data_IF_321898736775
#
_entry.id   IF_321898736775
#
_cell.length_a   1.000
_cell.length_b   1.000
_cell.length_c   1.000
_cell.angle_alpha   90.00
_cell.angle_beta   90.00
_cell.angle_gamma   90.00
#
_symmetry.space_group_name_H-M   'P 1'
#
loop_
_entity.id
_entity.type
_entity.pdbx_description
1 polymer ?
#
# COMPACT_ATOMS: atom_id res chain seq x y z
N UNK A 1 3.21 17.93 3.68
CA UNK A 1 3.00 16.70 3.17
C UNK A 1 4.01 15.76 3.50
N UNK A 2 5.14 15.80 3.94
CA UNK A 2 6.14 14.94 3.98
C UNK A 2 5.80 14.68 5.43
N UNK A 3 5.44 15.25 6.10
CA UNK A 3 5.42 15.77 7.71
C UNK A 3 4.34 13.92 7.43
N UNK A 4 3.31 14.05 7.04
CA UNK A 4 2.11 13.00 7.31
C UNK A 4 2.64 11.68 6.83
N UNK A 5 3.95 11.52 6.73
CA UNK A 5 4.36 10.18 6.60
C UNK A 5 5.29 9.62 7.22
N UNK A 6 6.23 10.82 7.85
CA UNK A 6 7.28 10.70 9.15
C UNK A 6 6.23 10.57 10.38
N UNK A 7 5.59 9.80 10.61
CA UNK A 7 5.10 9.29 12.28
C UNK A 7 5.42 8.92 12.91
N UNK A 8 5.83 8.59 14.61
CA UNK A 8 6.86 7.70 15.21
C UNK A 8 6.08 6.35 14.73
N UNK A 9 4.63 5.93 14.34
CA UNK A 9 4.44 4.73 13.80
C UNK A 9 4.66 3.97 13.20
N UNK A 10 5.51 4.99 12.07
CA UNK A 10 5.71 3.81 10.57
C UNK A 10 7.02 3.73 10.52
N UNK A 11 7.17 2.76 10.15
CA UNK A 11 8.45 2.66 9.39
C UNK A 11 8.69 2.96 7.57
N UNK A 12 9.61 3.88 7.88
CA UNK A 12 9.55 4.59 5.96
C UNK A 12 11.20 4.30 5.21
N UNK A 13 10.59 4.22 4.26
CA UNK A 13 11.68 3.81 3.39
C UNK A 13 11.81 4.46 1.96
N UNK A 14 12.57 4.56 1.09
CA UNK A 14 12.91 5.03 -0.30
C UNK A 14 13.52 4.02 -0.75
N UNK A 15 13.13 3.96 -1.82
CA UNK A 15 13.56 3.03 -3.51
C UNK A 15 14.58 4.11 -3.99
N UNK A 16 15.76 3.76 -4.52
CA UNK A 16 16.82 4.83 -5.32
C UNK A 16 17.43 3.97 -6.38
N UNK A 17 17.14 4.86 -7.41
CA UNK A 17 17.59 4.27 -8.73
C UNK A 17 18.38 5.26 -9.31
N UNK A 18 19.82 4.73 -9.78
CA UNK A 18 21.23 6.13 -10.06
C UNK A 18 21.17 7.37 -9.30
N UNK A 19 21.14 7.06 -8.20
CA UNK A 19 21.22 8.12 -7.19
C UNK A 19 20.04 8.91 -6.93
N UNK A 20 18.45 8.10 -7.38
CA UNK A 20 17.67 9.52 -7.59
C UNK A 20 16.52 8.50 -6.83
N UNK A 21 15.76 9.25 -5.69
CA UNK A 21 14.49 8.47 -5.05
C UNK A 21 13.63 8.42 -6.48
N UNK A 22 13.11 6.78 -6.57
CA UNK A 22 11.79 6.73 -7.29
C UNK A 22 10.75 6.48 -6.87
N UNK A 23 11.10 5.96 -5.46
CA UNK A 23 9.51 5.58 -5.02
C UNK A 23 9.89 5.64 -3.44
N UNK A 24 8.81 5.69 -2.74
CA UNK A 24 8.49 5.88 -0.70
C UNK A 24 7.70 4.89 -0.46
N UNK A 25 7.36 4.30 0.48
CA UNK A 25 6.60 3.61 1.02
C UNK A 25 6.48 3.70 2.66
N UNK A 26 5.76 3.31 3.47
CA UNK A 26 5.65 2.84 4.55
C UNK A 26 5.14 1.61 4.97
N UNK A 27 5.47 1.11 6.54
CA UNK A 27 4.94 0.04 7.30
C UNK A 27 4.34 0.25 8.59
N UNK A 28 3.15 -0.15 9.02
CA UNK A 28 2.89 0.20 10.27
C UNK A 28 2.08 -0.99 10.63
N UNK A 29 1.23 -1.14 12.00
CA UNK A 29 0.92 -1.68 12.36
C UNK A 29 -0.74 -1.45 12.11
N UNK A 30 -1.84 -1.91 11.67
CA UNK A 30 -2.97 -1.54 10.51
C UNK A 30 -3.55 -0.97 12.58
N UNK A 31 -3.65 -1.53 13.37
CA UNK A 31 -4.27 -1.47 14.56
C UNK A 31 -3.12 -1.70 15.58
N UNK A 32 -3.66 -1.49 16.24
CA UNK A 32 -2.80 -1.25 18.13
C UNK A 32 -3.39 -2.24 18.89
N UNK A 33 -2.49 -2.62 19.35
CA UNK A 33 -2.62 -3.55 20.99
C UNK A 33 -2.61 -5.55 20.01
N UNK A 34 -3.97 -6.21 20.29
CA UNK A 34 -3.83 -7.16 20.00
C UNK A 34 -4.04 -7.68 18.03
N UNK A 35 -4.33 -6.22 17.78
CA UNK A 35 -4.48 -6.71 16.38
C UNK A 35 -3.23 -6.34 15.45
N UNK A 36 -1.74 -5.68 16.40
CA UNK A 36 -0.92 -5.32 15.68
C UNK A 36 -0.58 -6.10 15.23
N UNK A 37 -0.27 -7.35 14.71
CA UNK A 37 0.27 -8.60 13.93
C UNK A 37 -0.15 -8.26 12.42
N UNK A 38 -1.20 -7.62 12.20
CA UNK A 38 -1.59 -7.03 10.57
C UNK A 38 -1.10 -5.88 10.71
N UNK A 39 -0.06 -5.64 9.50
CA UNK A 39 0.55 -4.30 9.17
C UNK A 39 -0.46 -4.08 7.89
N UNK A 40 0.06 -2.41 7.52
CA UNK A 40 -0.74 -1.83 6.42
C UNK A 40 0.28 -0.73 5.79
N UNK A 41 0.25 -0.57 4.86
CA UNK A 41 1.48 0.09 4.04
C UNK A 41 0.56 1.42 3.08
N UNK A 42 1.59 2.36 2.66
CA UNK A 42 0.90 3.18 1.45
C UNK A 42 2.59 3.22 0.73
N UNK A 43 2.59 3.31 -0.71
CA UNK A 43 3.23 3.74 -1.59
C UNK A 43 3.26 4.42 -2.35
N UNK A 44 4.31 5.04 -2.57
CA UNK A 44 3.94 6.09 -4.13
C UNK A 44 5.50 6.11 -4.76
N UNK A 45 5.21 6.04 -6.05
CA UNK A 45 6.50 5.61 -7.11
C UNK A 45 6.33 7.15 -7.90
N UNK A 46 7.14 7.65 -8.58
CA UNK A 46 7.47 8.81 -9.05
C UNK A 46 7.27 8.49 -10.20
N UNK A 47 6.70 9.81 -10.65
CA UNK A 47 5.89 9.55 -12.15
C UNK A 47 6.54 9.40 -13.27
N UNK A 48 7.89 10.09 -13.42
CA UNK A 48 9.20 9.48 -14.08
C UNK A 48 9.49 7.97 -14.08
N UNK A 49 9.18 7.27 -13.03
CA UNK A 49 9.26 5.75 -12.78
C UNK A 49 8.04 4.69 -12.76
N UNK A 50 7.41 5.40 -13.12
CA UNK A 50 5.80 5.15 -13.73
C UNK A 50 6.39 3.77 -14.61
N UNK A 51 5.55 2.68 -14.86
CA UNK A 51 5.48 1.58 -15.79
C UNK A 51 6.58 0.89 -15.58
N UNK A 52 7.44 0.87 -14.91
CA UNK A 52 9.03 0.21 -15.24
C UNK A 52 8.73 -1.31 -14.33
N UNK A 53 7.71 -1.51 -13.76
CA UNK A 53 7.66 -2.15 -13.04
C UNK A 53 8.18 -2.37 -11.00
N UNK A 54 8.77 -0.99 -11.07
CA UNK A 54 9.13 -0.55 -9.89
C UNK A 54 7.82 -0.66 -8.94
N UNK A 55 6.58 -0.52 -8.96
CA UNK A 55 5.80 -0.66 -7.90
C UNK A 55 5.57 -1.90 -7.44
N UNK A 56 5.32 -3.08 -8.27
CA UNK A 56 5.66 -4.51 -8.18
C UNK A 56 6.77 -5.02 -7.33
N UNK A 57 7.92 -4.56 -7.80
CA UNK A 57 9.64 -4.52 -6.93
C UNK A 57 9.26 -4.13 -5.08
N UNK A 58 8.73 -2.94 -4.98
CA UNK A 58 8.89 -2.48 -3.92
C UNK A 58 7.64 -2.92 -2.84
N UNK A 59 6.41 -3.42 -3.34
CA UNK A 59 5.86 -4.60 -3.09
C UNK A 59 6.30 -5.97 -2.82
N UNK A 60 6.93 -6.31 -3.54
CA UNK A 60 7.20 -7.39 -3.41
C UNK A 60 8.30 -7.89 -1.89
N UNK A 61 9.41 -6.57 -2.13
CA UNK A 61 10.77 -6.16 -1.10
C UNK A 61 9.97 -5.73 0.33
N UNK A 62 8.67 -5.40 0.35
CA UNK A 62 8.18 -4.91 1.52
C UNK A 62 7.08 -6.04 2.48
N UNK A 63 6.99 -7.23 1.56
CA UNK A 63 6.28 -8.75 1.72
C UNK A 63 7.39 -8.89 3.16
N UNK A 64 8.99 -9.18 2.61
CA UNK A 64 9.72 -8.97 3.31
C UNK A 64 10.36 -8.95 4.76
N UNK A 65 10.33 -7.31 4.04
CA UNK A 65 10.47 -6.59 5.15
C UNK A 65 9.31 -6.37 6.52
N UNK A 66 7.94 -6.67 6.21
CA UNK A 66 7.34 -6.58 7.28
C UNK A 66 7.42 -7.96 8.07
N UNK A 67 7.96 -9.01 7.34
CA UNK A 67 7.66 -10.01 8.34
C UNK A 67 8.75 -9.97 9.23
N UNK A 68 9.92 -9.63 8.88
CA UNK A 68 10.81 -8.85 9.38
C UNK A 68 10.17 -8.41 10.83
N UNK A 69 9.63 -7.20 10.82
CA UNK A 69 9.16 -6.33 11.42
C UNK A 69 7.78 -7.32 12.59
N UNK A 70 7.37 -8.44 12.36
CA UNK A 70 6.55 -9.24 12.85
C UNK A 70 5.26 -9.32 12.33
N UNK A 71 5.21 -8.71 11.54
CA UNK A 71 3.43 -8.74 10.77
C UNK A 71 3.82 -10.18 10.35
N UNK A 72 2.19 -10.62 10.41
CA UNK A 72 1.54 -11.86 9.54
C UNK A 72 1.12 -12.48 8.66
N UNK A 73 0.29 -10.82 8.45
CA UNK A 73 -0.66 -10.32 7.09
C UNK A 73 -0.53 -9.02 7.25
N UNK A 74 -0.74 -8.74 5.45
CA UNK A 74 -0.44 -6.83 5.03
C UNK A 74 -2.54 -6.89 4.80
N UNK A 75 -2.73 -5.59 5.30
CA UNK A 75 -4.54 -5.21 4.77
C UNK A 75 -4.37 -3.85 4.35
N UNK A 76 -4.89 -3.60 2.84
CA UNK A 76 -4.90 -2.31 2.61
C UNK A 76 -6.72 -1.94 3.17
N UNK A 77 -6.82 -0.79 3.78
CA UNK A 77 -7.95 -0.15 4.07
C UNK A 77 -9.12 0.25 2.80
N UNK A 78 -8.08 1.00 2.05
CA UNK A 78 -8.81 1.73 1.06
C UNK A 78 -8.51 1.15 -0.28
N UNK A 79 -8.80 0.95 -0.93
CA UNK A 79 -8.30 0.83 -2.59
C UNK A 79 -9.35 1.09 -3.32
N UNK A 80 -8.99 2.09 -4.15
CA UNK A 80 -10.21 2.58 -4.72
C UNK A 80 -10.78 2.17 -6.32
N UNK A 81 -11.93 1.41 -5.94
CA UNK A 81 -12.15 0.39 -7.09
C UNK A 81 -12.36 0.87 -8.44
N UNK A 82 -11.86 2.21 -9.19
CA UNK A 82 -11.64 2.51 -10.17
C UNK A 82 -10.03 2.72 -10.82
N UNK A 83 -9.71 2.90 -9.74
CA UNK A 83 -8.02 2.49 -9.44
C UNK A 83 -7.94 1.10 -10.42
N UNK A 84 -7.99 0.32 -10.89
CA UNK A 84 -7.95 -0.82 -11.69
C UNK A 84 -6.31 -1.20 -12.08
N UNK A 85 -5.43 0.16 -12.07
CA UNK A 85 -4.33 -0.29 -12.39
C UNK A 85 -3.57 -0.93 -10.98
N UNK A 86 -4.32 -0.72 -9.83
CA UNK A 86 -3.63 -0.80 -8.68
C UNK A 86 -4.22 -1.79 -7.64
N UNK A 87 -5.85 -2.07 -8.17
CA UNK A 87 -6.46 -3.62 -8.17
C UNK A 87 -5.81 -4.84 -8.53
N UNK A 88 -5.71 -4.59 -10.01
CA UNK A 88 -4.69 -5.82 -10.54
C UNK A 88 -3.11 -6.27 -10.02
N UNK A 89 -2.48 -4.74 -9.45
CA UNK A 89 -1.11 -4.98 -9.20
C UNK A 89 -1.15 -5.54 -7.63
N UNK A 90 -2.06 -5.40 -7.11
CA UNK A 90 -2.30 -5.82 -5.35
C UNK A 90 -2.77 -7.48 -5.86
N UNK A 91 -3.42 -7.78 -6.68
CA UNK A 91 -4.39 -9.03 -6.69
C UNK A 91 -2.75 -10.14 -7.02
N UNK A 92 -1.92 -9.43 -7.76
CA UNK A 92 -0.92 -10.02 -8.85
C UNK A 92 -0.18 -10.61 -8.22
N UNK A 93 0.04 -9.64 -6.92
CA UNK A 93 1.14 -10.13 -5.40
C UNK A 93 0.67 -10.66 -4.34
N UNK A 94 -0.45 -11.39 -4.53
CA UNK A 94 -1.66 -12.35 -4.00
C UNK A 94 -2.24 -11.74 -3.00
N UNK A 95 -2.78 -10.53 -3.00
CA UNK A 95 -3.91 -9.70 -2.32
C UNK A 95 -5.36 -10.39 -2.36
N UNK A 96 -6.40 -10.42 -1.33
CA UNK A 96 -7.72 -10.74 -1.86
C UNK A 96 -8.81 -9.65 -1.47
N UNK A 97 -9.69 -9.14 -2.31
CA UNK A 97 -10.57 -8.58 -1.67
C UNK A 97 -11.13 -9.13 -0.66
N UNK A 98 -11.30 -9.04 0.47
CA UNK A 98 -12.47 -8.98 1.46
C UNK A 98 -13.08 -8.52 1.81
N UNK A 99 -13.47 -6.96 1.23
CA UNK A 99 -14.67 -5.69 1.62
C UNK A 99 -14.64 -4.70 0.39
N UNK A 100 -16.18 -4.15 0.25
CA UNK A 100 -16.31 -3.19 -0.01
C UNK A 100 -16.88 -2.17 0.24
N UNK A 101 -16.53 -0.86 0.37
CA UNK A 101 -17.48 0.18 1.26
C UNK A 101 -18.02 0.71 0.09
N UNK A 102 -19.13 1.09 0.08
CA UNK A 102 -20.07 1.70 -1.28
C UNK A 102 -19.60 2.98 -0.73
N UNK A 103 -19.68 3.96 -2.35
CA UNK A 103 -19.81 5.25 -2.02
C UNK A 103 -18.63 6.28 -1.10
N UNK A 104 -17.25 5.33 -1.08
CA UNK A 104 -16.15 5.31 -0.02
C UNK A 104 -15.53 6.80 -0.63
N UNK A 105 -15.27 7.17 -1.76
CA UNK A 105 -14.05 7.77 -2.61
C UNK A 105 -15.01 8.70 -3.07
N UNK A 106 -14.92 10.08 -2.99
CA UNK A 106 -15.19 11.40 -4.27
C UNK A 106 -14.57 11.24 -5.31
N UNK A 107 -14.88 10.85 -6.55
CA UNK A 107 -13.68 11.26 -7.49
C UNK A 107 -14.28 11.84 -8.34
N UNK A 108 -13.44 12.89 -8.76
CA UNK A 108 -13.57 14.54 -9.38
C UNK A 108 -14.21 14.05 -10.49
N UNK A 109 -14.21 12.88 -11.54
CA UNK A 109 -14.09 12.70 -13.04
C UNK A 109 -15.58 11.49 -12.69
N UNK A 110 -15.90 10.96 -11.77
CA UNK A 110 -16.70 9.35 -11.82
C UNK A 110 -17.60 9.95 -10.31
N UNK A 111 -17.72 10.83 -9.79
CA UNK A 111 -18.48 10.65 -8.86
C UNK A 111 -18.27 9.84 -7.64
N UNK A 112 -19.20 9.62 -6.77
CA UNK A 112 -18.89 8.92 -5.78
C UNK A 112 -18.30 7.12 -6.23
N UNK A 113 -17.44 6.62 -5.82
CA UNK A 113 -16.71 5.69 -6.17
C UNK A 113 -16.90 4.72 -4.85
N UNK A 114 -16.60 3.35 -4.96
CA UNK A 114 -16.86 2.09 -4.24
C UNK A 114 -14.89 1.96 -3.52
N UNK A 115 -15.00 1.87 -2.17
CA UNK A 115 -13.22 1.06 -2.12
C UNK A 115 -13.45 -0.13 -1.50
N UNK A 116 -12.14 -0.76 -1.79
CA UNK A 116 -11.93 -2.31 -1.66
C UNK A 116 -10.96 -1.97 -0.58
N UNK A 117 -11.25 -2.85 0.42
CA UNK A 117 -10.46 -3.48 1.63
C UNK A 117 -9.77 -5.11 1.01
N UNK A 118 -8.70 -5.23 1.16
CA UNK A 118 -7.56 -6.16 0.54
C UNK A 118 -6.51 -6.40 1.47
N UNK A 119 -6.69 -7.50 1.16
CA UNK A 119 -5.97 -8.45 2.41
C UNK A 119 -4.58 -9.53 1.81
N UNK A 120 -3.81 -9.94 2.19
CA UNK A 120 -2.83 -10.72 2.06
C UNK A 120 -2.18 -11.55 3.25
N UNK A 121 -1.88 -12.89 3.41
CA UNK A 121 -1.13 -13.65 4.76
C UNK A 121 0.05 -13.69 4.21
N UNK A 122 1.18 -13.30 4.95
CA UNK A 122 2.46 -12.91 4.37
C UNK A 122 3.51 -14.23 5.02
#
# INVERSE_FOLDING_TARGET
MMAFWFTPDKHNYVAVDEGKVVATFWLRANNPGLGKHVGNAAYMVAPTAAGKGIGKQIALWSFDEARQLGFTAMQFNFVVKSNTVAVKLWQSVGFEIIGEIPDAFAHAENGLTNAYIMYRKL
#
